data_IF_741258532953
#
_entry.id   IF_741258532953
#
_cell.length_a   1.000
_cell.length_b   1.000
_cell.length_c   1.000
_cell.angle_alpha   90.00
_cell.angle_beta   90.00
_cell.angle_gamma   90.00
#
_symmetry.space_group_name_H-M   'P 1'
#
loop_
_entity.id
_entity.type
_entity.pdbx_description
1 polymer ?
#
# COMPACT_ATOMS: atom_id res chain seq x y z
N UNK A 1 -41.41 43.70 -19.72
CA UNK A 1 -40.36 44.78 -20.07
C UNK A 1 -39.66 44.00 -19.67
N UNK A 2 -38.65 43.27 -20.52
CA UNK A 2 -37.73 44.24 -21.20
C UNK A 2 -36.34 44.33 -20.25
N UNK A 3 -34.95 43.95 -19.98
CA UNK A 3 -34.28 43.76 -21.31
C UNK A 3 -33.44 42.96 -21.53
N UNK A 4 -32.91 41.89 -22.61
CA UNK A 4 -31.76 41.12 -22.70
C UNK A 4 -30.79 41.79 -22.87
N UNK A 5 -29.57 41.41 -22.43
CA UNK A 5 -28.36 41.42 -24.37
C UNK A 5 -27.03 40.47 -23.37
N UNK A 6 -26.40 39.76 -23.99
CA UNK A 6 -26.28 39.30 -25.66
C UNK A 6 -24.93 38.55 -25.09
N UNK A 7 -25.27 36.84 -25.85
CA UNK A 7 -23.88 36.41 -25.93
C UNK A 7 -22.28 36.91 -26.87
N UNK A 8 -21.57 36.10 -26.50
CA UNK A 8 -20.72 36.17 -27.22
C UNK A 8 -19.75 34.76 -27.25
N UNK A 9 -19.71 33.63 -28.02
CA UNK A 9 -18.83 32.55 -27.81
C UNK A 9 -17.77 33.04 -28.65
N UNK A 10 -16.27 32.40 -28.36
CA UNK A 10 -14.96 31.97 -28.89
C UNK A 10 -14.67 31.06 -29.50
N UNK A 11 -14.87 30.91 -31.07
CA UNK A 11 -14.45 29.37 -31.18
C UNK A 11 -12.94 29.12 -31.99
N UNK A 12 -12.45 27.75 -32.39
CA UNK A 12 -10.96 28.01 -32.08
C UNK A 12 -10.47 28.10 -33.43
N UNK A 13 -8.97 28.24 -33.66
CA UNK A 13 -8.42 28.05 -34.96
C UNK A 13 -7.75 26.91 -35.32
N UNK A 14 -8.15 26.65 -36.47
CA UNK A 14 -7.55 25.81 -37.54
C UNK A 14 -6.61 25.81 -38.39
N UNK A 15 -5.58 25.43 -38.61
CA UNK A 15 -5.04 24.01 -39.26
C UNK A 15 -3.87 25.29 -39.92
N UNK A 16 -2.54 25.22 -40.34
CA UNK A 16 -2.12 24.65 -41.71
C UNK A 16 -0.56 23.75 -41.61
N UNK A 17 -0.65 22.99 -42.33
CA UNK A 17 0.29 22.06 -42.99
C UNK A 17 0.96 22.34 -44.20
N UNK A 18 2.07 22.72 -44.84
CA UNK A 18 3.11 22.55 -45.63
C UNK A 18 4.13 21.62 -45.46
N UNK A 19 3.96 20.82 -46.76
CA UNK A 19 5.18 19.88 -47.12
C UNK A 19 6.11 20.07 -48.41
N UNK A 20 7.28 19.51 -48.68
CA UNK A 20 8.28 18.90 -49.56
C UNK A 20 8.39 20.19 -50.34
N UNK A 21 9.87 20.25 -50.85
CA UNK A 21 10.95 19.89 -51.90
C UNK A 21 12.33 19.46 -51.84
N UNK A 22 12.46 18.40 -52.20
CA UNK A 22 13.29 17.71 -53.36
C UNK A 22 14.83 19.16 -54.10
N UNK A 23 16.10 18.29 -53.85
CA UNK A 23 16.13 16.89 -54.16
C UNK A 23 18.05 17.37 -54.39
N UNK A 24 18.41 16.20 -54.58
CA UNK A 24 19.72 15.45 -55.28
C UNK A 24 20.93 16.15 -54.95
N UNK A 25 22.20 15.42 -54.14
CA UNK A 25 23.00 14.29 -54.62
C UNK A 25 24.24 14.69 -55.47
N UNK A 26 25.52 15.14 -54.60
CA UNK A 26 26.85 14.59 -55.51
C UNK A 26 27.59 13.63 -54.50
N UNK A 27 28.25 12.53 -55.08
CA UNK A 27 29.03 11.84 -54.30
C UNK A 27 30.32 11.91 -55.33
N UNK A 28 31.73 12.01 -54.67
CA UNK A 28 32.48 10.93 -54.94
C UNK A 28 33.07 10.48 -53.97
N UNK A 29 33.96 8.98 -54.61
CA UNK A 29 34.46 7.84 -53.90
C UNK A 29 35.91 8.24 -53.23
N UNK A 30 36.46 7.92 -52.23
CA UNK A 30 37.93 7.58 -51.84
C UNK A 30 37.84 6.35 -50.96
N UNK A 31 37.98 5.23 -51.42
CA UNK A 31 38.47 4.15 -50.55
C UNK A 31 40.00 3.87 -50.62
N UNK A 32 40.85 4.15 -49.16
CA UNK A 32 41.87 3.46 -48.95
C UNK A 32 41.72 2.59 -47.55
N UNK A 33 42.39 1.69 -47.08
CA UNK A 33 42.62 1.10 -45.79
C UNK A 33 42.97 1.35 -44.73
N UNK A 34 42.14 2.21 -43.91
CA UNK A 34 42.85 2.52 -42.41
C UNK A 34 42.88 1.46 -41.21
N UNK A 35 44.05 0.87 -41.56
CA UNK A 35 44.36 -0.20 -40.05
C UNK A 35 44.38 0.46 -39.03
N UNK A 36 43.43 0.33 -38.04
CA UNK A 36 43.17 0.90 -36.87
C UNK A 36 43.15 -0.22 -35.39
N UNK A 37 44.65 -0.43 -35.04
CA UNK A 37 44.63 -1.16 -34.19
C UNK A 37 44.34 -1.18 -32.81
N UNK A 38 42.98 -1.41 -32.57
CA UNK A 38 42.28 -1.34 -31.21
C UNK A 38 43.06 -1.82 -29.90
N UNK A 39 43.81 -0.87 -29.04
CA UNK A 39 43.78 -1.83 -27.83
C UNK A 39 42.47 -1.86 -27.06
N UNK A 40 42.60 -3.59 -26.30
CA UNK A 40 42.09 -4.09 -25.35
C UNK A 40 41.74 -3.11 -24.56
N UNK A 41 41.32 -2.51 -24.06
CA UNK A 41 40.78 -1.96 -22.81
C UNK A 41 40.39 -2.39 -22.22
N UNK A 42 40.98 -2.88 -20.84
CA UNK A 42 40.74 -3.85 -19.70
C UNK A 42 39.11 -3.75 -19.37
N UNK A 43 38.29 -4.95 -19.43
CA UNK A 43 36.80 -5.02 -19.09
C UNK A 43 37.46 -5.08 -17.49
N UNK A 44 37.13 -3.70 -16.85
CA UNK A 44 36.55 -4.04 -15.72
C UNK A 44 35.42 -4.25 -14.99
N UNK A 45 35.28 -5.22 -14.01
CA UNK A 45 34.15 -6.02 -14.19
C UNK A 45 33.06 -4.83 -14.01
N UNK A 46 31.75 -5.13 -14.29
CA UNK A 46 30.44 -4.37 -14.31
C UNK A 46 30.48 -4.25 -12.35
N UNK A 47 30.43 -2.95 -12.39
CA UNK A 47 29.95 -3.04 -10.49
C UNK A 47 28.77 -3.64 -9.69
N UNK A 48 28.17 -4.74 -9.75
CA UNK A 48 27.23 -5.24 -9.55
C UNK A 48 26.24 -4.41 -8.59
N UNK A 49 25.83 -3.82 -9.35
CA UNK A 49 24.96 -2.37 -8.73
C UNK A 49 24.04 -2.78 -7.74
N UNK A 50 24.04 -3.00 -6.41
CA UNK A 50 23.21 -3.17 -5.23
C UNK A 50 21.75 -2.21 -5.57
N UNK A 51 20.73 -2.89 -6.30
CA UNK A 51 19.61 -2.73 -6.67
C UNK A 51 18.36 -2.95 -5.50
N UNK A 52 19.12 -4.06 -4.76
CA UNK A 52 17.87 -4.58 -3.49
C UNK A 52 18.44 -3.96 -2.10
N UNK A 53 17.81 -3.97 -1.52
CA UNK A 53 18.11 -3.91 0.08
C UNK A 53 16.92 -4.52 0.53
N UNK A 54 17.16 -5.79 1.01
CA UNK A 54 16.69 -6.64 2.30
C UNK A 54 16.26 -5.92 3.81
N UNK A 55 15.05 -5.46 3.94
CA UNK A 55 15.42 -5.10 5.34
C UNK A 55 14.43 -5.86 6.20
N UNK A 56 15.21 -6.02 7.57
CA UNK A 56 14.90 -6.90 8.59
C UNK A 56 14.09 -6.03 9.15
N UNK A 57 12.85 -6.40 10.15
CA UNK A 57 12.00 -5.56 10.76
C UNK A 57 11.43 -6.84 11.73
N UNK A 58 12.21 -6.63 13.12
CA UNK A 58 11.50 -7.09 14.59
C UNK A 58 10.42 -6.89 15.10
N UNK A 59 9.35 -7.37 15.86
CA UNK A 59 8.66 -7.58 16.66
C UNK A 59 9.50 -7.29 17.83
N UNK A 60 9.70 -6.20 18.17
CA UNK A 60 10.79 -6.25 19.24
C UNK A 60 10.78 -6.06 20.33
N UNK A 61 9.24 -6.57 20.64
CA UNK A 61 8.75 -6.73 22.42
C UNK A 61 8.87 -8.52 22.07
N UNK A 62 8.74 -9.12 20.92
CA UNK A 62 9.04 -10.25 21.12
C UNK A 62 10.90 -11.20 21.47
N UNK A 63 11.03 -10.42 19.90
CA UNK A 63 12.20 -10.62 19.59
C UNK A 63 13.29 -9.53 19.03
N UNK A 64 14.11 -9.00 20.12
CA UNK A 64 15.00 -7.43 19.15
C UNK A 64 15.90 -8.26 18.13
N UNK A 65 15.64 -7.01 17.60
CA UNK A 65 16.93 -7.00 16.45
C UNK A 65 18.47 -7.43 17.11
N UNK A 66 19.02 -8.66 17.03
CA UNK A 66 20.90 -8.21 17.02
C UNK A 66 22.06 -7.86 16.33
N UNK A 67 22.87 -7.36 16.42
CA UNK A 67 23.79 -7.42 15.67
C UNK A 67 24.17 -9.34 15.06
N UNK A 68 24.57 -9.80 15.86
CA UNK A 68 24.91 -11.10 15.66
C UNK A 68 23.43 -12.10 14.83
N UNK A 69 22.20 -11.57 14.69
CA UNK A 69 21.25 -12.28 13.85
C UNK A 69 22.06 -11.22 12.46
N UNK A 70 22.09 -10.38 12.59
CA UNK A 70 22.32 -9.35 11.16
C UNK A 70 23.68 -9.86 10.39
N UNK A 71 24.69 -9.89 11.44
CA UNK A 71 25.86 -10.41 10.87
C UNK A 71 25.80 -11.74 10.10
N UNK A 72 25.19 -13.25 11.07
CA UNK A 72 24.85 -14.28 10.67
C UNK A 72 23.95 -14.32 9.14
N UNK A 73 22.99 -13.58 9.38
CA UNK A 73 22.41 -13.29 7.83
C UNK A 73 23.74 -12.55 6.64
N UNK A 74 23.87 -11.69 6.89
CA UNK A 74 25.39 -10.96 6.42
C UNK A 74 26.24 -12.24 5.48
N UNK A 75 26.71 -13.18 6.21
CA UNK A 75 27.58 -14.62 6.27
C UNK A 75 26.56 -15.52 5.25
N UNK A 76 25.41 -15.85 5.51
CA UNK A 76 24.49 -17.00 4.69
C UNK A 76 24.37 -16.47 3.55
N UNK A 77 24.18 -14.69 2.85
CA UNK A 77 24.11 -14.27 2.01
C UNK A 77 24.95 -14.59 1.08
N UNK A 78 26.49 -13.75 1.55
CA UNK A 78 27.60 -14.03 0.84
C UNK A 78 28.05 -15.94 0.74
N UNK A 79 28.05 -16.72 1.35
CA UNK A 79 28.15 -17.94 1.22
C UNK A 79 26.73 -18.75 0.52
N UNK A 80 25.87 -17.63 0.47
CA UNK A 80 24.79 -18.53 -0.87
C UNK A 80 24.68 -17.51 -2.04
N UNK A 81 25.95 -16.83 -2.57
CA UNK A 81 25.85 -16.45 -3.66
C UNK A 81 25.34 -14.95 -3.87
N UNK A 82 24.98 -14.47 -2.93
CA UNK A 82 24.30 -13.18 -3.04
C UNK A 82 25.79 -12.33 -1.64
N UNK A 83 26.14 -11.01 -3.28
CA UNK A 83 26.60 -10.17 -2.37
C UNK A 83 25.81 -9.30 -1.25
N UNK A 84 26.35 -9.24 -0.09
CA UNK A 84 25.79 -8.21 1.06
C UNK A 84 26.53 -7.10 0.75
N UNK A 85 26.20 -5.90 1.02
CA UNK A 85 26.57 -4.60 1.34
C UNK A 85 26.72 -4.33 2.88
N UNK A 86 26.75 -3.22 3.53
CA UNK A 86 27.39 -3.32 4.65
C UNK A 86 25.92 -2.62 5.50
N UNK A 87 25.81 -3.32 6.89
CA UNK A 87 24.37 -3.37 7.42
C UNK A 87 24.13 -1.93 7.66
N UNK A 88 22.97 -0.92 7.85
CA UNK A 88 22.18 -0.10 7.84
C UNK A 88 21.00 -0.18 8.89
N UNK A 89 21.32 0.41 9.91
CA UNK A 89 20.34 0.68 11.56
C UNK A 89 19.05 1.49 10.95
N UNK A 90 18.36 1.30 10.51
CA UNK A 90 17.00 2.32 10.52
C UNK A 90 16.50 1.97 12.04
N UNK A 91 16.61 1.22 12.90
CA UNK A 91 15.89 1.53 14.34
C UNK A 91 16.68 0.32 15.16
N UNK A 92 17.59 0.92 16.60
CA UNK A 92 18.51 0.01 16.86
C UNK A 92 17.82 -0.72 17.76
N UNK A 93 17.58 -2.38 17.99
CA UNK A 93 16.66 -3.72 18.20
C UNK A 93 15.67 -3.91 17.36
N UNK A 94 15.07 -3.24 16.19
CA UNK A 94 14.27 -3.51 15.86
C UNK A 94 14.21 -3.57 14.00
N UNK A 95 15.21 -2.43 13.97
CA UNK A 95 14.98 -2.44 12.13
C UNK A 95 16.26 -2.46 11.42
N UNK A 96 16.86 -3.22 10.39
CA UNK A 96 17.85 -2.71 9.57
C UNK A 96 17.92 -3.66 7.84
N UNK A 97 18.70 -2.77 7.64
CA UNK A 97 18.75 -2.43 5.87
C UNK A 97 19.62 -3.46 5.73
N UNK A 98 19.68 -4.42 4.68
CA UNK A 98 21.13 -4.80 4.08
C UNK A 98 21.19 -4.68 2.68
N UNK A 99 21.53 -4.09 2.57
CA UNK A 99 21.65 -3.88 0.78
C UNK A 99 22.29 -4.80 -0.02
N UNK A 100 22.08 -5.67 -1.38
CA UNK A 100 22.57 -6.62 -1.54
C UNK A 100 22.56 -6.82 -3.53
N UNK A 101 23.55 -7.52 -3.65
CA UNK A 101 23.51 -7.69 -5.44
C UNK A 101 23.81 -9.13 -5.63
N UNK A 102 22.87 -9.54 -6.26
CA UNK A 102 22.50 -11.34 -6.42
C UNK A 102 20.55 -11.33 -6.90
N UNK A 103 20.50 -12.46 -6.52
CA UNK A 103 19.44 -12.47 -6.80
C UNK A 103 18.00 -12.45 -5.71
N UNK A 104 17.16 -12.07 -6.14
CA UNK A 104 16.17 -11.61 -4.61
C UNK A 104 15.61 -12.80 -4.03
N UNK A 105 14.92 -13.96 -5.00
CA UNK A 105 14.32 -15.20 -4.27
C UNK A 105 15.29 -15.81 -3.77
N UNK A 106 16.77 -16.30 -3.30
CA UNK A 106 18.08 -16.86 -2.95
C UNK A 106 18.17 -15.86 -1.98
N UNK A 107 18.21 -14.28 -1.46
CA UNK A 107 18.28 -13.44 -0.63
C UNK A 107 17.17 -14.08 0.09
N UNK A 108 15.64 -14.15 -0.17
CA UNK A 108 14.44 -14.32 0.64
C UNK A 108 14.66 -15.52 1.39
N UNK A 109 15.21 -16.69 0.57
CA UNK A 109 15.56 -18.06 1.12
C UNK A 109 16.20 -18.03 2.20
N UNK A 110 16.94 -17.88 1.48
CA UNK A 110 18.35 -17.44 2.70
C UNK A 110 17.90 -16.84 3.90
N UNK A 111 17.98 -15.82 4.10
CA UNK A 111 16.43 -14.94 5.33
C UNK A 111 16.02 -15.47 5.95
N UNK A 112 14.86 -16.45 5.42
CA UNK A 112 13.92 -17.15 6.00
C UNK A 112 14.77 -17.69 6.71
N UNK A 113 15.48 -18.94 6.46
CA UNK A 113 17.05 -19.96 7.08
C UNK A 113 17.46 -19.39 7.89
N UNK A 114 18.05 -18.21 8.10
CA UNK A 114 18.64 -17.57 8.96
C UNK A 114 17.79 -17.17 10.64
N UNK A 115 16.63 -16.37 10.17
CA UNK A 115 15.65 -16.21 10.81
C UNK A 115 14.44 -17.33 11.65
N UNK A 116 14.27 -18.32 11.10
CA UNK A 116 13.51 -19.52 11.58
C UNK A 116 12.22 -18.55 12.15
N UNK A 117 11.87 -19.44 12.89
CA UNK A 117 10.49 -18.89 13.55
C UNK A 117 10.75 -17.74 14.70
N UNK A 118 11.56 -16.56 14.53
CA UNK A 118 11.92 -15.63 15.42
C UNK A 118 10.71 -14.70 14.88
N UNK A 119 9.95 -13.91 15.47
CA UNK A 119 9.41 -12.46 15.14
C UNK A 119 9.81 -11.65 14.27
N UNK A 120 10.28 -11.91 13.31
CA UNK A 120 11.16 -10.99 12.66
C UNK A 120 10.64 -11.12 11.19
N UNK A 121 10.06 -10.42 10.42
CA UNK A 121 9.72 -9.78 9.50
C UNK A 121 10.96 -9.39 8.09
N UNK A 122 10.45 -9.68 6.76
CA UNK A 122 11.82 -9.47 6.02
C UNK A 122 11.09 -8.60 4.74
N UNK A 123 11.51 -7.87 4.58
CA UNK A 123 11.34 -7.02 2.89
C UNK A 123 12.11 -6.76 2.12
N UNK A 124 12.04 -7.43 0.41
CA UNK A 124 13.08 -6.77 -0.47
C UNK A 124 12.61 -5.80 -1.18
N UNK A 125 13.02 -4.83 -0.99
CA UNK A 125 12.24 -3.44 -1.91
C UNK A 125 13.74 -2.85 -3.05
N UNK A 126 13.12 -2.34 -3.68
CA UNK A 126 14.53 -1.30 -4.32
C UNK A 126 15.20 -0.61 -3.36
N UNK A 127 16.58 -0.21 -3.82
CA UNK A 127 17.52 0.57 -3.02
C UNK A 127 16.72 2.14 -3.41
N UNK A 128 16.54 2.31 -4.20
CA UNK A 128 15.97 4.00 -5.14
C UNK A 128 14.76 3.72 -5.26
N UNK A 129 14.06 4.88 -4.66
CA UNK A 129 12.81 5.49 -4.86
C UNK A 129 11.59 4.57 -4.02
N UNK A 130 12.21 4.05 -2.80
CA UNK A 130 11.09 3.21 -1.70
C UNK A 130 10.67 4.26 -1.29
N UNK A 131 10.69 5.03 -0.83
CA UNK A 131 10.07 6.58 -0.80
C UNK A 131 8.64 6.76 -1.44
N UNK A 132 7.83 6.54 -0.59
CA UNK A 132 5.80 6.28 -1.19
C UNK A 132 5.30 7.65 -1.45
N UNK A 133 4.84 8.37 -2.19
CA UNK A 133 3.86 9.85 -2.57
C UNK A 133 2.65 9.35 -2.24
N UNK A 134 2.07 8.12 -2.34
CA UNK A 134 0.59 7.83 -2.20
C UNK A 134 0.23 6.74 -1.35
N UNK A 135 -0.10 6.62 0.12
CA UNK A 135 -0.66 6.08 0.77
C UNK A 135 -2.41 5.00 0.42
N UNK A 136 -2.21 4.01 0.31
CA UNK A 136 -3.85 3.50 -0.20
C UNK A 136 -4.26 2.59 0.99
N UNK A 137 -4.94 2.63 1.97
CA UNK A 137 -4.96 1.41 2.89
C UNK A 137 -6.76 0.93 3.30
N UNK A 138 -6.57 0.08 3.32
CA UNK A 138 -8.30 -0.59 4.23
C UNK A 138 -8.11 -0.24 5.39
N UNK A 139 -9.16 0.01 6.10
CA UNK A 139 -9.96 0.31 7.76
C UNK A 139 -9.85 -1.34 8.43
N UNK A 140 -10.89 -2.15 8.26
CA UNK A 140 -11.02 -3.41 9.10
C UNK A 140 -9.59 -3.75 8.98
N UNK A 141 -9.37 -4.50 9.83
CA UNK A 141 -8.26 -6.08 10.03
C UNK A 141 -6.97 -5.00 10.00
N UNK A 142 -6.59 -3.90 9.58
CA UNK A 142 -5.88 -3.25 8.77
C UNK A 142 -5.26 -1.81 9.82
N UNK A 143 -6.23 -0.85 9.49
CA UNK A 143 -5.61 0.27 10.40
C UNK A 143 -6.82 0.05 11.89
N UNK A 144 -7.49 -0.63 11.83
CA UNK A 144 -7.87 -0.87 13.43
C UNK A 144 -7.97 -2.51 13.34
N UNK A 145 -8.01 -3.17 14.46
CA UNK A 145 -8.22 -4.33 14.56
C UNK A 145 -9.33 -4.89 14.77
N UNK A 146 -10.76 -4.36 14.63
CA UNK A 146 -11.74 -4.90 14.44
C UNK A 146 -12.59 -4.62 13.14
N UNK A 147 -13.69 -5.26 12.64
CA UNK A 147 -14.46 -5.39 11.95
C UNK A 147 -15.54 -4.76 12.46
N UNK A 148 -15.70 -2.96 11.79
CA UNK A 148 -16.72 -2.14 12.20
C UNK A 148 -18.16 -2.84 12.38
N UNK A 149 -18.55 -3.79 11.46
CA UNK A 149 -19.66 -4.26 11.00
C UNK A 149 -20.42 -5.44 12.38
N UNK A 150 -19.43 -6.01 12.90
CA UNK A 150 -19.73 -6.62 14.10
C UNK A 150 -19.62 -6.39 15.16
N UNK A 151 -18.85 -5.40 15.44
CA UNK A 151 -18.81 -4.25 16.80
C UNK A 151 -20.62 -3.78 16.76
N UNK A 152 -20.66 -3.05 16.19
CA UNK A 152 -21.99 -2.53 16.07
C UNK A 152 -23.15 -3.30 16.17
N UNK A 153 -23.06 -5.10 15.54
CA UNK A 153 -24.06 -5.77 15.81
C UNK A 153 -24.22 -6.32 17.08
N UNK A 154 -23.00 -6.59 17.85
CA UNK A 154 -22.74 -6.93 19.21
C UNK A 154 -23.36 -6.39 20.59
N UNK A 155 -23.92 -4.96 20.05
CA UNK A 155 -24.83 -3.77 20.72
C UNK A 155 -26.51 -4.63 20.47
N UNK A 156 -26.31 -5.26 19.93
CA UNK A 156 -28.02 -5.82 19.82
C UNK A 156 -27.75 -7.74 20.06
N UNK A 157 -26.61 -7.54 20.49
CA UNK A 157 -26.34 -9.52 20.73
C UNK A 157 -26.69 -10.07 19.56
N UNK A 158 -26.08 -9.34 18.07
CA UNK A 158 -26.09 -10.49 17.20
C UNK A 158 -25.23 -10.70 16.31
N UNK A 159 -24.23 -9.72 17.16
CA UNK A 159 -22.69 -10.57 16.72
C UNK A 159 -22.07 -11.30 16.26
N UNK A 160 -22.32 -12.61 17.08
CA UNK A 160 -21.85 -14.22 16.33
C UNK A 160 -22.82 -14.36 15.00
N UNK A 161 -23.89 -14.26 15.04
CA UNK A 161 -24.97 -14.20 13.32
C UNK A 161 -24.15 -13.13 12.86
N UNK A 162 -24.02 -11.80 12.51
CA UNK A 162 -23.09 -11.29 11.74
C UNK A 162 -22.02 -11.55 10.87
N UNK A 163 -21.35 -12.18 12.53
CA UNK A 163 -19.95 -12.36 11.85
C UNK A 163 -19.93 -13.52 11.23
N UNK A 164 -20.64 -14.74 11.62
CA UNK A 164 -21.32 -15.67 10.41
C UNK A 164 -21.06 -15.49 8.85
N UNK A 165 -22.42 -14.24 8.61
CA UNK A 165 -22.33 -13.81 7.48
C UNK A 165 -21.23 -13.38 6.77
N UNK A 166 -20.31 -12.63 7.84
CA UNK A 166 -18.95 -11.99 7.54
C UNK A 166 -18.13 -13.33 6.86
N UNK A 167 -18.27 -14.12 7.42
CA UNK A 167 -17.14 -15.42 7.39
C UNK A 167 -17.29 -15.76 6.28
N UNK A 168 -18.64 -16.30 5.95
CA UNK A 168 -19.09 -16.80 4.58
C UNK A 168 -19.04 -16.35 3.62
N UNK A 169 -19.24 -14.60 3.42
CA UNK A 169 -18.52 -13.90 2.54
C UNK A 169 -17.03 -13.98 2.33
N UNK A 170 -16.43 -13.65 3.23
CA UNK A 170 -14.64 -13.82 2.90
C UNK A 170 -14.18 -15.21 2.35
N UNK A 171 -14.93 -16.38 2.62
CA UNK A 171 -14.92 -17.60 1.88
C UNK A 171 -15.21 -17.61 0.21
N UNK A 172 -16.04 -16.73 -0.12
CA UNK A 172 -16.58 -16.65 -1.25
C UNK A 172 -17.88 -17.05 -1.38
N UNK A 173 -18.47 -17.43 -0.34
CA UNK A 173 -19.55 -18.99 -0.43
C UNK A 173 -21.19 -18.16 -0.89
N UNK A 174 -20.58 -16.07 -0.62
CA UNK A 174 -22.03 -15.44 -0.56
C UNK A 174 -21.53 -14.28 -1.53
N UNK A 175 -21.83 -13.81 -2.69
CA UNK A 175 -21.03 -12.19 -3.28
C UNK A 175 -21.02 -11.31 -1.89
N UNK A 176 -20.40 -10.55 -2.08
CA UNK A 176 -19.93 -9.00 -0.98
C UNK A 176 -21.54 -8.28 -0.63
N UNK A 177 -21.88 -7.54 -1.98
CA UNK A 177 -22.91 -6.90 -1.94
C UNK A 177 -24.45 -7.72 -1.44
N UNK A 178 -24.62 -8.89 -1.63
CA UNK A 178 -26.00 -9.44 -0.72
C UNK A 178 -25.31 -9.58 0.51
N UNK A 179 -24.22 -10.48 1.20
CA UNK A 179 -23.74 -10.38 2.24
C UNK A 179 -23.90 -9.34 3.00
N UNK A 180 -23.15 -8.31 2.28
CA UNK A 180 -23.58 -6.48 3.20
C UNK A 180 -24.61 -6.49 3.39
N UNK A 181 -26.15 -6.22 2.63
CA UNK A 181 -26.86 -6.03 2.81
C UNK A 181 -27.82 -7.37 3.23
N UNK A 182 -27.48 -8.42 4.14
CA UNK A 182 -28.12 -9.17 4.67
C UNK A 182 -27.72 -8.56 6.09
N UNK A 183 -26.13 -8.65 6.38
CA UNK A 183 -25.70 -7.72 7.62
C UNK A 183 -25.86 -6.25 8.10
N UNK A 184 -26.43 -5.52 7.17
CA UNK A 184 -27.07 -4.07 7.51
C UNK A 184 -28.54 -3.93 7.50
N UNK A 185 -29.10 -5.53 7.27
CA UNK A 185 -30.76 -5.41 7.83
C UNK A 185 -30.85 -5.67 9.08
N UNK A 186 -29.39 -6.52 9.52
CA UNK A 186 -29.59 -7.12 11.07
C UNK A 186 -29.74 -5.59 11.61
N UNK A 187 -29.37 -4.63 11.46
CA UNK A 187 -28.92 -3.15 12.16
C UNK A 187 -30.30 -2.56 12.65
N UNK A 188 -31.14 -2.95 11.84
CA UNK A 188 -32.33 -1.96 11.89
C UNK A 188 -32.86 -1.48 13.06
N UNK A 189 -32.97 -0.11 13.24
CA UNK A 189 -33.78 0.51 14.72
C UNK A 189 -32.86 0.44 15.72
N UNK A 190 -31.54 0.32 15.33
CA UNK A 190 -30.41 0.37 16.47
C UNK A 190 -29.89 2.35 15.91
N UNK A 191 -29.76 2.83 17.25
CA UNK A 191 -29.55 4.32 17.56
C UNK A 191 -28.03 4.48 16.38
N UNK A 192 -28.00 5.64 15.89
CA UNK A 192 -26.95 5.85 15.22
C UNK A 192 -25.72 6.26 16.02
N UNK A 193 -26.24 6.57 17.54
CA UNK A 193 -25.05 6.94 18.21
C UNK A 193 -24.59 6.16 18.84
N UNK A 194 -25.33 4.47 18.89
CA UNK A 194 -24.06 3.19 18.97
C UNK A 194 -23.19 3.74 18.39
N UNK A 195 -22.79 4.23 17.17
CA UNK A 195 -21.62 4.24 16.57
C UNK A 195 -20.41 4.70 17.56
N UNK A 196 -20.72 6.04 18.07
CA UNK A 196 -19.48 6.80 18.69
C UNK A 196 -19.48 5.92 20.09
N UNK A 197 -20.18 4.95 20.87
CA UNK A 197 -20.16 3.76 21.64
C UNK A 197 -18.96 2.65 21.22
N UNK A 198 -19.47 2.45 20.58
CA UNK A 198 -18.66 1.27 19.21
C UNK A 198 -16.99 2.23 19.19
N UNK A 199 -17.34 3.22 18.56
CA UNK A 199 -15.96 4.01 18.35
C UNK A 199 -15.12 4.50 19.53
N UNK A 200 -15.64 4.62 20.57
CA UNK A 200 -14.94 4.82 22.13
C UNK A 200 -14.61 3.56 23.21
N UNK A 201 -15.27 2.54 22.89
CA UNK A 201 -15.37 1.49 24.13
C UNK A 201 -14.36 0.14 23.14
N UNK A 202 -14.75 -0.25 21.52
CA UNK A 202 -14.42 -1.07 21.16
C UNK A 202 -13.37 -1.28 19.89
N UNK A 203 -13.18 -0.10 19.41
CA UNK A 203 -12.55 0.15 18.61
C UNK A 203 -11.00 0.31 18.55
N UNK A 204 -9.92 -0.03 18.39
CA UNK A 204 -8.53 -0.08 18.61
C UNK A 204 -7.98 0.16 17.35
N UNK A 205 -7.10 1.78 17.50
CA UNK A 205 -6.34 1.51 16.10
C UNK A 205 -5.03 0.71 16.43
N UNK A 206 -4.35 0.36 15.01
CA UNK A 206 -3.72 -0.76 15.06
C UNK A 206 -2.27 -0.20 15.27
N UNK A 207 -1.65 -0.70 15.97
CA UNK A 207 -0.36 0.10 16.62
C UNK A 207 0.45 1.02 15.79
N UNK A 208 1.51 1.86 15.52
CA UNK A 208 2.02 2.61 14.47
C UNK A 208 0.88 3.27 13.22
N UNK A 209 -0.17 2.94 13.00
CA UNK A 209 -0.83 3.33 11.96
C UNK A 209 -1.16 5.11 12.17
N UNK A 210 -0.93 5.63 12.76
CA UNK A 210 -0.91 7.18 13.19
C UNK A 210 0.19 7.72 12.87
N UNK A 211 1.78 7.00 13.02
CA UNK A 211 3.04 7.51 12.98
C UNK A 211 3.38 7.35 11.51
N UNK A 212 2.53 6.07 10.96
CA UNK A 212 3.15 5.99 8.97
C UNK A 212 2.06 6.78 8.30
N UNK A 213 0.95 7.39 8.93
CA UNK A 213 -0.05 8.21 8.09
C UNK A 213 0.79 9.66 8.46
N UNK A 214 1.31 9.96 9.61
CA UNK A 214 1.57 11.26 9.27
C UNK A 214 3.33 11.72 8.95
N UNK A 215 3.79 10.69 9.55
CA UNK A 215 5.14 10.32 8.72
C UNK A 215 5.50 11.02 7.34
N UNK A 216 4.42 10.04 6.57
CA UNK A 216 4.23 10.05 5.26
C UNK A 216 3.78 11.51 4.84
N UNK A 217 3.00 12.23 5.43
CA UNK A 217 2.33 13.28 5.14
C UNK A 217 3.00 14.53 5.32
N UNK A 218 3.93 14.16 6.52
CA UNK A 218 5.22 15.09 6.40
C UNK A 218 6.22 15.08 5.53
N UNK A 219 6.20 14.28 4.83
CA UNK A 219 7.39 14.11 3.43
C UNK A 219 6.49 14.13 2.35
N UNK A 220 5.29 14.67 1.95
CA UNK A 220 5.07 15.20 1.14
C UNK A 220 3.72 13.91 0.65
N UNK A 221 3.26 13.29 1.08
CA UNK A 221 2.45 11.95 0.54
C UNK A 221 1.39 12.20 0.96
N UNK A 222 0.61 11.88 -0.18
CA UNK A 222 -0.80 12.15 0.27
C UNK A 222 -1.87 10.46 0.98
N UNK A 223 -2.48 10.62 1.53
CA UNK A 223 -3.30 9.21 2.56
C UNK A 223 -4.51 9.53 2.24
N UNK A 224 -5.16 8.16 1.18
CA UNK A 224 -6.65 7.58 1.23
C UNK A 224 -6.83 6.75 2.16
N UNK A 225 -7.75 6.65 3.15
CA UNK A 225 -8.15 5.11 3.57
C UNK A 225 -9.91 4.93 2.65
N UNK A 226 -9.83 3.73 2.07
CA UNK A 226 -10.21 2.97 1.28
C UNK A 226 -11.04 1.69 2.24
N UNK A 227 -12.22 1.63 2.59
CA UNK A 227 -12.96 0.69 3.33
C UNK A 227 -14.28 0.14 2.40
N UNK A 228 -14.74 -1.34 2.29
CA UNK A 228 -15.57 -2.31 2.29
C UNK A 228 -16.62 -1.75 3.47
N UNK A 229 -16.29 -0.82 5.12
CA UNK A 229 -16.76 -0.59 6.43
C UNK A 229 -17.89 0.25 5.66
N UNK A 230 -18.00 0.75 7.18
CA UNK A 230 -19.19 2.08 7.02
C UNK A 230 -18.51 3.63 7.03
N UNK A 231 -18.92 5.04 6.92
CA UNK A 231 -18.37 5.91 6.73
C UNK A 231 -18.73 6.48 8.14
N UNK A 232 -19.45 6.73 8.95
CA UNK A 232 -19.91 6.69 10.90
C UNK A 232 -18.31 6.36 11.21
N UNK A 233 -17.89 5.12 10.63
CA UNK A 233 -16.43 4.89 11.27
C UNK A 233 -15.06 4.93 10.89
N UNK A 234 -15.21 5.09 9.17
CA UNK A 234 -13.97 5.61 8.32
C UNK A 234 -13.32 7.48 8.52
N UNK A 235 -14.97 8.01 8.49
CA UNK A 235 -14.71 9.55 9.14
C UNK A 235 -13.55 9.80 10.31
N UNK A 236 -14.44 9.32 11.77
CA UNK A 236 -13.73 9.42 12.64
C UNK A 236 -12.16 8.78 12.56
N UNK A 237 -11.80 7.34 12.43
CA UNK A 237 -10.61 7.02 12.08
C UNK A 237 -9.99 7.69 11.22
N UNK A 238 -10.46 7.99 10.13
CA UNK A 238 -9.29 8.94 8.98
C UNK A 238 -8.89 10.13 9.78
N UNK A 239 -9.92 10.69 10.41
CA UNK A 239 -9.45 12.05 11.16
C UNK A 239 -8.53 11.86 12.04
N UNK A 240 -8.57 10.83 13.13
CA UNK A 240 -7.73 10.26 14.50
C UNK A 240 -6.32 9.91 13.69
N UNK A 241 -5.75 9.20 12.15
CA UNK A 241 -5.14 9.06 11.79
C UNK A 241 -4.20 10.02 11.25
N UNK A 242 -5.09 11.10 10.81
CA UNK A 242 -4.28 12.05 9.77
C UNK A 242 -4.07 11.50 8.28
N UNK A 243 -5.68 10.76 7.71
CA UNK A 243 -5.83 10.75 6.14
C UNK A 243 -6.45 11.66 5.60
N UNK A 244 -5.49 11.66 4.62
CA UNK A 244 -6.46 13.39 3.83
C UNK A 244 -7.69 12.67 3.33
N UNK A 245 -8.31 11.90 2.71
CA UNK A 245 -9.55 11.50 2.79
C UNK A 245 -9.99 10.26 3.30
N UNK A 246 -11.21 9.70 2.98
CA UNK A 246 -11.83 8.61 2.80
C UNK A 246 -13.14 7.84 1.89
N UNK A 247 -13.69 7.00 2.03
CA UNK A 247 -14.52 6.51 1.11
C UNK A 247 -14.71 5.44 1.71
N UNK A 248 -16.16 5.27 2.10
CA UNK A 248 -16.54 3.80 2.67
C UNK A 248 -18.18 3.67 1.96
N UNK A 249 -18.78 3.17 2.72
CA UNK A 249 -20.46 2.22 2.88
C UNK A 249 -21.03 3.64 3.34
N UNK A 250 -21.87 4.18 3.26
CA UNK A 250 -23.22 4.96 3.90
C UNK A 250 -24.11 4.12 4.85
N UNK A 251 -24.27 3.78 5.42
CA UNK A 251 -25.44 3.20 6.56
C UNK A 251 -26.71 4.56 6.45
N UNK A 252 -27.81 4.14 5.71
CA UNK A 252 -28.81 4.87 5.87
C UNK A 252 -29.89 4.84 7.12
N UNK A 253 -30.05 6.40 7.55
CA UNK A 253 -30.59 6.45 8.78
C UNK A 253 -31.56 7.53 8.68
N UNK A 254 -32.78 7.27 9.34
CA UNK A 254 -33.90 7.80 10.06
C UNK A 254 -34.82 8.15 11.33
N UNK A 255 -34.34 9.28 11.79
CA UNK A 255 -35.08 9.85 12.99
C UNK A 255 -33.99 9.51 14.00
N UNK A 256 -33.04 9.59 14.08
CA UNK A 256 -31.74 8.85 14.41
C UNK A 256 -31.60 7.62 14.76
N UNK A 257 -31.86 7.00 13.82
CA UNK A 257 -32.28 5.21 14.09
C UNK A 257 -31.76 4.43 12.34
N UNK A 258 -31.10 3.71 12.58
CA UNK A 258 -30.73 2.83 11.34
C UNK A 258 -32.27 2.20 10.46
N UNK A 259 -31.50 2.57 9.44
CA UNK A 259 -33.11 1.74 8.61
C UNK A 259 -32.96 0.13 8.34
N UNK A 260 -31.85 0.11 8.45
CA UNK A 260 -30.98 -1.57 7.71
C UNK A 260 -30.90 -1.55 6.55
N UNK A 261 -30.62 -0.37 6.08
CA UNK A 261 -30.11 -0.28 4.25
C UNK A 261 -28.97 0.63 4.41
N UNK A 262 -28.50 -0.08 2.94
CA UNK A 262 -27.24 1.05 2.84
C UNK A 262 -27.43 1.80 1.24
N UNK A 263 -26.65 2.76 1.48
CA UNK A 263 -26.58 3.76 0.32
C UNK A 263 -26.21 3.04 -0.95
N UNK A 264 -26.45 3.19 -2.10
CA UNK A 264 -25.70 3.34 -3.62
C UNK A 264 -25.18 3.92 -4.40
N UNK A 265 -24.05 3.58 -4.73
CA UNK A 265 -23.51 2.45 -4.98
C UNK A 265 -22.54 2.01 -3.94
N UNK A 266 -23.10 0.62 -3.71
CA UNK A 266 -22.24 -0.24 -2.49
C UNK A 266 -20.20 -0.20 -3.51
N UNK A 267 -19.94 0.47 -2.50
CA UNK A 267 -18.24 0.06 -2.40
C UNK A 267 -17.80 -1.52 -2.67
N UNK A 268 -17.36 -2.00 -3.26
CA UNK A 268 -16.93 -3.33 -3.16
C UNK A 268 -15.23 -3.59 -3.77
N UNK A 269 -15.01 -4.31 -3.82
CA UNK A 269 -13.32 -4.27 -4.16
C UNK A 269 -12.72 -3.70 -5.26
N UNK A 270 -13.61 -3.47 -6.15
CA UNK A 270 -13.47 -2.72 -7.81
C UNK A 270 -13.29 -1.00 -7.14
N UNK A 271 -13.91 -0.79 -5.86
CA UNK A 271 -14.26 0.47 -5.76
C UNK A 271 -12.51 0.82 -5.30
N UNK A 272 -11.73 -0.27 -4.38
CA UNK A 272 -10.11 0.48 -3.46
C UNK A 272 -9.29 0.80 -5.18
N UNK A 273 -9.11 -0.31 -6.55
CA UNK A 273 -8.63 -0.07 -7.08
C UNK A 273 -9.22 0.84 -8.45
N UNK A 274 -10.34 1.14 -8.34
CA UNK A 274 -10.98 2.66 -9.23
C UNK A 274 -10.35 3.41 -8.40
N UNK A 275 -10.76 3.76 -7.12
CA UNK A 275 -9.75 4.89 -6.05
C UNK A 275 -8.79 5.01 -6.27
N UNK A 276 -7.53 3.89 -6.04
CA UNK A 276 -6.49 4.10 -7.07
C UNK A 276 -5.97 4.29 -8.02
N UNK A 277 -6.70 4.33 -9.08
CA UNK A 277 -6.31 4.50 -10.45
C UNK A 277 -6.67 6.28 -10.73
N UNK A 278 -7.95 6.44 -9.81
CA UNK A 278 -8.30 7.97 -9.79
C UNK A 278 -7.41 8.91 -8.94
N UNK A 279 -6.53 8.05 -7.89
CA UNK A 279 -5.33 9.15 -7.24
C UNK A 279 -4.73 9.24 -8.10
N UNK A 280 -3.75 8.35 -8.96
CA UNK A 280 -2.74 8.04 -9.82
C UNK A 280 -2.16 9.31 -10.87
N UNK A 281 -3.77 9.62 -11.02
CA UNK A 281 -4.45 10.23 -12.67
C UNK A 281 -4.16 12.08 -12.06
N UNK A 282 -5.00 11.99 -10.99
CA UNK A 282 -5.46 13.49 -10.03
C UNK A 282 -4.29 13.69 -10.13
N UNK A 283 -2.87 12.97 -9.10
CA UNK A 283 -1.51 13.72 -8.77
C UNK A 283 -0.31 13.17 -9.74
N UNK A 284 -0.55 12.59 -10.76
CA UNK A 284 0.14 12.72 -11.91
C UNK A 284 1.36 11.85 -11.31
N UNK A 285 1.50 10.58 -10.70
CA UNK A 285 1.84 9.89 -10.08
C UNK A 285 2.23 8.92 -11.03
N UNK A 286 3.26 7.57 -10.92
CA UNK A 286 3.72 6.40 -11.38
C UNK A 286 3.36 5.50 -10.42
N UNK A 287 2.60 4.30 -10.34
CA UNK A 287 2.47 3.24 -9.81
C UNK A 287 3.54 2.97 -8.60
N UNK A 288 4.22 2.92 -9.20
CA UNK A 288 6.16 2.52 -8.72
C UNK A 288 6.31 3.62 -6.89
N UNK A 289 5.20 4.52 -7.22
CA UNK A 289 5.56 5.32 -6.25
C UNK A 289 4.23 5.72 -5.29
N UNK A 290 3.51 4.38 -4.98
CA UNK A 290 2.28 3.92 -4.21
C UNK A 290 2.55 2.82 -3.83
N UNK A 291 2.43 3.09 -1.91
CA UNK A 291 2.29 1.78 -1.47
C UNK A 291 0.71 1.84 -0.80
N UNK A 292 0.57 0.18 -1.20
CA UNK A 292 -1.03 0.21 -0.98
C UNK A 292 -0.67 -1.26 0.45
N UNK A 293 -1.83 -0.55 1.63
CA UNK A 293 -1.80 -2.01 2.50
C UNK A 293 -3.16 -2.73 3.16
N UNK A 294 -3.10 -3.82 3.08
CA UNK A 294 -4.63 -4.38 3.65
C UNK A 294 -3.96 -5.87 4.03
N UNK A 295 -5.07 -6.80 4.34
CA UNK A 295 -5.32 -7.59 5.28
C UNK A 295 -5.78 -9.06 4.05
N UNK A 296 -7.00 -8.90 3.52
CA UNK A 296 -8.09 -9.52 2.87
C UNK A 296 -7.87 -9.71 1.67
N UNK A 297 -8.14 -10.41 1.04
CA UNK A 297 -8.96 -10.94 -0.69
C UNK A 297 -9.67 -9.65 -1.49
N UNK A 298 -9.71 -9.07 -0.43
CA UNK A 298 -10.56 -7.42 -1.18
C UNK A 298 -9.42 -6.48 -1.74
N UNK A 299 -8.72 -6.70 -0.90
CA UNK A 299 -7.42 -5.70 -1.22
C UNK A 299 -6.37 -6.17 -2.70
N UNK A 300 -6.73 -7.67 -2.94
CA UNK A 300 -5.45 -7.51 -3.87
C UNK A 300 -5.60 -7.06 -4.97
N UNK A 301 -6.42 -6.37 -5.36
CA UNK A 301 -6.00 -5.39 -6.61
C UNK A 301 -5.60 -4.38 -7.05
N UNK A 302 -5.74 -3.44 -5.45
CA UNK A 302 -5.05 -2.53 -5.53
C UNK A 302 -3.67 -2.68 -5.11
N UNK A 303 -3.27 -3.90 -4.21
CA UNK A 303 -2.31 -4.40 -3.24
C UNK A 303 -0.95 -4.48 -5.32
N UNK A 304 -2.02 -5.59 -5.84
CA UNK A 304 -0.85 -5.57 -7.66
C UNK A 304 -0.79 -4.31 -8.38
N UNK A 305 -1.69 -3.34 -8.09
CA UNK A 305 -1.02 -2.27 -9.01
C UNK A 305 0.00 -1.48 -8.57
N UNK A 306 -0.06 -1.38 -6.79
CA UNK A 306 0.52 -0.63 -6.02
C UNK A 306 2.34 -0.92 -6.17
N UNK A 307 3.34 0.32 -6.48
CA UNK A 307 4.71 -0.34 -6.31
C UNK A 307 5.32 -1.10 -5.33
N UNK A 308 4.63 -0.71 -4.57
CA UNK A 308 4.77 -1.67 -2.99
C UNK A 308 3.62 -1.81 -2.26
N UNK A 309 2.77 -3.38 -2.45
CA UNK A 309 1.75 -3.52 -1.97
C UNK A 309 2.22 -4.66 -0.57
N UNK A 310 1.50 -4.62 0.20
CA UNK A 310 1.84 -4.76 1.35
C UNK A 310 0.45 -6.02 2.47
N UNK A 311 1.00 -6.85 2.33
CA UNK A 311 -0.04 -7.47 3.07
C UNK A 311 0.36 -7.50 4.83
N UNK A 312 -0.54 -6.64 5.42
CA UNK A 312 -0.28 -6.58 6.96
C UNK A 312 -1.39 -7.63 7.74
N UNK A 313 -0.27 -8.70 8.22
CA UNK A 313 -1.52 -9.61 8.97
C UNK A 313 -2.13 -10.60 8.74
N UNK A 314 -1.94 -10.89 7.28
CA UNK A 314 -2.87 -11.01 5.68
C UNK A 314 -2.87 -12.69 5.75
N UNK A 315 -4.48 -13.07 5.24
CA UNK A 315 -4.32 -14.12 5.11
C UNK A 315 -3.96 -14.56 4.11
N UNK A 316 -3.22 -15.82 4.18
CA UNK A 316 -1.86 -16.42 2.74
C UNK A 316 -2.28 -15.82 1.74
N UNK A 317 -3.52 -15.75 1.27
CA UNK A 317 -3.85 -15.49 -0.48
C UNK A 317 -3.73 -14.46 -0.85
N UNK A 318 -3.45 -12.82 0.34
CA UNK A 318 -3.09 -12.11 -0.04
C UNK A 318 -1.57 -11.61 -0.11
N UNK A 319 -1.13 -12.85 1.21
CA UNK A 319 0.16 -12.65 1.43
C UNK A 319 1.49 -12.98 0.05
N UNK A 320 0.98 -14.21 -0.30
CA UNK A 320 1.27 -14.87 -2.23
C UNK A 320 1.52 -13.98 -3.54
N UNK A 321 0.49 -12.51 -3.43
CA UNK A 321 0.60 -11.76 -4.32
C UNK A 321 1.26 -10.37 -3.46
N UNK A 322 1.97 -10.36 -2.56
CA UNK A 322 2.01 -8.60 -1.80
C UNK A 322 3.26 -8.99 -2.04
N UNK A 323 3.99 -7.61 -2.87
CA UNK A 323 5.78 -7.34 -2.41
C UNK A 323 6.14 -7.73 -1.20
N UNK A 324 5.37 -7.56 0.10
CA UNK A 324 6.18 -8.01 1.44
C UNK A 324 4.97 -8.14 2.20
N UNK A 325 5.06 -9.47 2.90
CA UNK A 325 3.99 -9.37 4.01
C UNK A 325 4.50 -9.25 5.22
N UNK A 326 3.91 -8.34 6.65
CA UNK A 326 4.13 -7.87 7.48
C UNK A 326 3.79 -8.96 8.62
N UNK A 327 4.01 -9.75 9.24
CA UNK A 327 3.18 -10.83 10.50
C UNK A 327 3.73 -10.61 11.82
N UNK A 328 4.69 -9.98 12.39
CA UNK A 328 4.49 -9.82 13.24
C UNK A 328 4.95 -8.44 14.14
N UNK A 329 5.46 -7.49 12.68
CA UNK A 329 5.81 -5.99 12.95
C UNK A 329 4.29 -5.07 13.04
N UNK A 330 4.11 -3.89 13.65
CA UNK A 330 3.44 -3.17 13.05
C UNK A 330 3.01 -2.39 12.15
N UNK A 331 2.50 -1.26 11.87
CA UNK A 331 2.17 -0.83 10.41
C UNK A 331 3.29 0.27 10.59
N UNK A 332 4.56 0.57 11.57
CA UNK A 332 5.86 1.77 11.43
C UNK A 332 6.71 0.31 10.61
N UNK A 333 6.65 -0.86 10.20
CA UNK A 333 7.10 -1.61 9.35
C UNK A 333 7.42 -0.81 8.12
N UNK A 334 5.77 -0.08 7.25
CA UNK A 334 5.95 0.22 6.12
C UNK A 334 7.19 1.62 5.96
N UNK A 335 7.54 2.26 7.34
CA UNK A 335 8.01 2.78 6.98
C UNK A 335 9.26 2.17 7.26
N UNK A 336 9.92 1.62 7.67
CA UNK A 336 11.00 0.67 7.54
C UNK A 336 11.55 0.35 6.00
N UNK A 337 10.04 -0.20 5.42
CA UNK A 337 10.80 -0.68 3.96
C UNK A 337 10.49 0.74 3.22
N UNK A 338 10.31 1.62 3.20
CA UNK A 338 10.28 3.12 2.97
C UNK A 338 11.83 3.43 2.99
N UNK A 339 12.39 2.96 4.38
CA UNK A 339 13.95 3.80 4.12
C UNK A 339 13.86 4.86 5.31
N UNK A 340 12.68 4.82 5.60
CA UNK A 340 13.14 6.32 6.89
C UNK A 340 13.37 5.39 8.23
N UNK A 341 13.95 6.32 9.00
CA UNK A 341 14.83 5.72 10.63
C UNK A 341 13.68 6.34 11.29
N UNK A 342 13.96 5.55 12.41
CA UNK A 342 13.04 5.60 13.56
C UNK A 342 13.35 7.10 14.10
N UNK A 343 14.26 8.01 13.97
CA UNK A 343 14.20 9.41 14.32
C UNK A 343 13.55 10.41 12.91
N UNK A 344 12.93 9.68 12.03
CA UNK A 344 12.41 10.44 10.82
C UNK A 344 10.54 10.64 11.40
N UNK A 345 10.34 9.59 12.25
CA UNK A 345 8.74 9.12 12.86
C UNK A 345 8.23 10.75 13.52
N UNK A 346 6.95 10.96 12.80
CA UNK A 346 6.41 11.93 13.21
C UNK A 346 5.25 11.05 14.66
N UNK A 347 5.40 11.55 15.19
CA UNK A 347 4.33 11.10 16.57
C UNK A 347 3.16 11.89 16.69
#
# INVERSE_FOLDING_TARGET
MESALTMTAGRPARISFSARDSASADLPLALGPAISTARASPILPASSSMHHVLTLIAAKAKTPLSPKIVSALASALAAGGVSPGPADWLAKGEACDIPFAGERAAAAELARGVIGDRAIDIGIVATGGRRKKLLIADMDSTMIGQECIDELAAEIGLGETVAAITQRAMRGEIAFKPALRERVALLKGLPVTSVEKVLAQRITLTPGGRTLVRTMAANGAYASLVSGGFTAFAGPIAGRLGFDEFRANALNHENGLFTGTVAEPILDRDAKLARLRALIAERGLDRRQVLAVGDGANDLAMIRLAGLGVAFHAKPALEAESNVAIRHGDLTALLYLQGYRQDDFVR
#
